data_IF_212251326639
#
_entry.id   IF_212251326639
#
_cell.length_a   1.000
_cell.length_b   1.000
_cell.length_c   1.000
_cell.angle_alpha   90.00
_cell.angle_beta   90.00
_cell.angle_gamma   90.00
#
_symmetry.space_group_name_H-M   'P 1'
#
loop_
_entity.id
_entity.type
_entity.pdbx_description
1 polymer ?
#
# COMPACT_ATOMS: atom_id res chain seq x y z
N UNK A 1 36.03 24.36 22.99
CA UNK A 1 35.46 22.97 23.16
C UNK A 1 34.01 23.31 22.46
N UNK A 2 33.31 24.37 22.70
CA UNK A 2 32.23 23.98 21.84
C UNK A 2 32.37 23.45 20.54
N UNK A 3 33.05 23.49 19.76
CA UNK A 3 33.03 23.32 18.46
C UNK A 3 33.59 21.51 18.21
N UNK A 4 34.17 21.73 19.06
CA UNK A 4 34.17 19.79 19.75
C UNK A 4 33.71 19.08 20.35
N UNK A 5 32.65 19.51 20.73
CA UNK A 5 31.56 19.12 21.49
C UNK A 5 30.03 18.52 20.45
N UNK A 6 30.29 19.77 19.23
CA UNK A 6 29.22 19.70 18.43
C UNK A 6 29.27 18.57 17.50
N UNK A 7 30.58 18.24 17.47
CA UNK A 7 31.83 17.25 16.51
C UNK A 7 31.20 15.77 17.01
N UNK A 8 31.07 15.64 18.63
CA UNK A 8 30.95 14.60 18.97
C UNK A 8 29.63 14.33 18.95
N UNK A 9 28.43 14.90 18.55
CA UNK A 9 27.13 14.33 18.64
C UNK A 9 26.84 13.31 17.62
N UNK A 10 26.11 12.68 18.63
CA UNK A 10 25.42 11.47 17.69
C UNK A 10 24.66 11.88 16.37
N UNK A 11 25.43 11.25 15.48
CA UNK A 11 24.02 11.38 14.10
C UNK A 11 22.39 11.27 14.30
N UNK A 12 22.33 10.12 14.65
CA UNK A 12 20.74 10.30 15.25
C UNK A 12 20.12 11.69 15.58
N UNK A 13 20.43 12.22 17.33
CA UNK A 13 20.50 13.03 17.65
C UNK A 13 20.49 14.25 16.80
N UNK A 14 21.31 14.62 15.82
CA UNK A 14 21.61 15.88 14.90
C UNK A 14 19.98 16.54 14.49
N UNK A 15 20.02 17.52 14.78
CA UNK A 15 18.83 18.75 14.65
C UNK A 15 19.63 19.73 14.02
N UNK A 16 19.00 19.32 12.43
CA UNK A 16 19.84 20.70 11.81
C UNK A 16 19.35 21.98 11.62
N UNK A 17 18.23 22.41 11.90
CA UNK A 17 17.98 23.63 12.38
C UNK A 17 19.11 24.27 14.26
N UNK A 18 18.90 23.34 14.95
CA UNK A 18 19.57 23.69 16.23
C UNK A 18 21.27 23.63 15.66
N UNK A 19 21.79 22.68 14.88
CA UNK A 19 22.98 23.12 14.73
C UNK A 19 23.57 24.03 14.01
N UNK A 20 22.65 24.75 13.07
CA UNK A 20 23.06 25.61 12.22
C UNK A 20 22.77 27.02 13.09
N UNK A 21 21.88 27.35 13.98
CA UNK A 21 21.76 28.69 15.43
C UNK A 21 23.09 28.33 15.72
N UNK A 22 23.42 27.06 16.59
CA UNK A 22 24.60 26.87 17.51
C UNK A 22 26.63 27.51 16.68
N UNK A 23 26.25 27.15 15.07
CA UNK A 23 27.41 27.81 14.18
C UNK A 23 27.47 28.89 14.33
N UNK A 24 26.39 29.47 13.68
CA UNK A 24 25.56 31.26 13.75
C UNK A 24 26.23 31.97 14.45
N UNK A 25 26.33 31.26 16.03
CA UNK A 25 26.57 31.57 17.31
C UNK A 25 27.76 32.17 17.18
N UNK A 26 28.50 30.38 16.86
CA UNK A 26 29.74 30.43 17.06
C UNK A 26 30.45 31.26 16.46
N UNK A 27 30.51 31.81 15.18
CA UNK A 27 30.63 33.01 14.46
C UNK A 27 30.90 33.98 14.97
N UNK A 28 29.14 34.18 15.38
CA UNK A 28 28.90 36.26 15.75
C UNK A 28 30.01 36.00 17.07
N UNK A 29 30.45 34.72 17.69
CA UNK A 29 30.96 34.80 19.12
C UNK A 29 32.40 34.92 18.68
N UNK A 30 33.13 34.46 17.58
CA UNK A 30 34.56 34.42 17.31
C UNK A 30 34.72 35.90 16.12
N UNK A 31 33.36 36.87 15.37
CA UNK A 31 33.73 37.77 15.19
C UNK A 31 33.51 39.05 16.27
N UNK A 32 32.94 38.58 17.25
CA UNK A 32 33.25 39.79 18.10
C UNK A 32 34.68 39.62 19.31
N UNK A 33 35.43 38.78 19.04
CA UNK A 33 36.98 38.98 19.27
C UNK A 33 37.57 39.89 19.14
N UNK A 34 38.40 40.13 20.31
CA UNK A 34 39.46 41.37 20.40
C UNK A 34 40.56 41.23 19.16
N UNK A 35 40.79 41.97 18.62
CA UNK A 35 42.06 42.20 17.44
C UNK A 35 43.41 41.71 17.24
N UNK A 36 44.01 41.46 18.52
CA UNK A 36 45.31 40.86 19.00
C UNK A 36 44.79 39.03 18.92
N UNK A 37 43.20 38.55 18.60
CA UNK A 37 43.13 37.25 19.15
C UNK A 37 43.03 36.97 17.08
N UNK A 38 42.00 37.96 16.57
CA UNK A 38 42.34 37.57 14.87
C UNK A 38 43.07 37.34 14.14
N UNK A 39 44.81 38.13 14.54
CA UNK A 39 45.74 38.11 13.81
C UNK A 39 46.26 36.65 14.17
N UNK A 40 45.89 35.54 14.93
CA UNK A 40 46.08 33.86 15.13
C UNK A 40 46.02 33.58 14.01
N UNK A 41 46.73 32.34 13.43
CA UNK A 41 46.34 31.45 12.51
C UNK A 41 44.97 30.72 12.55
N UNK A 42 45.30 30.13 13.76
CA UNK A 42 43.88 29.65 14.13
C UNK A 42 42.53 30.13 14.35
N UNK A 43 42.91 30.82 14.47
CA UNK A 43 41.36 32.22 14.12
C UNK A 43 41.01 31.95 12.84
N UNK A 44 41.72 32.15 11.54
CA UNK A 44 41.12 32.14 10.41
C UNK A 44 41.19 30.18 9.94
N UNK A 45 42.08 29.66 10.47
CA UNK A 45 40.97 27.87 10.17
C UNK A 45 39.60 27.67 10.68
N UNK A 46 40.03 28.49 12.09
CA UNK A 46 38.70 27.69 12.77
C UNK A 46 37.13 28.43 11.96
N UNK A 47 37.22 30.01 11.52
CA UNK A 47 36.75 30.48 11.11
C UNK A 47 35.83 30.00 9.80
N UNK A 48 36.92 29.20 9.24
CA UNK A 48 36.64 28.86 7.68
C UNK A 48 35.91 27.78 8.26
N UNK A 49 36.35 26.30 8.99
CA UNK A 49 35.97 25.42 9.20
C UNK A 49 34.34 25.52 9.39
N UNK A 50 34.08 26.90 10.28
CA UNK A 50 32.34 27.00 10.78
C UNK A 50 31.82 27.63 10.00
N UNK A 51 32.19 28.26 8.68
CA UNK A 51 31.72 28.80 7.34
C UNK A 51 31.34 27.93 6.53
N UNK A 52 32.57 26.72 6.20
CA UNK A 52 32.20 25.32 5.39
C UNK A 52 31.11 24.57 6.20
N UNK A 53 31.24 24.54 7.51
CA UNK A 53 30.00 23.47 8.22
C UNK A 53 28.53 24.49 8.10
N UNK A 54 28.48 25.83 7.88
CA UNK A 54 27.48 26.25 7.58
C UNK A 54 26.79 25.93 6.13
N UNK A 55 27.64 25.94 5.01
CA UNK A 55 27.68 25.41 4.05
C UNK A 55 26.82 24.40 3.60
N UNK A 56 27.28 23.21 4.53
CA UNK A 56 26.76 21.93 4.58
C UNK A 56 25.21 21.57 5.52
N UNK A 57 25.21 22.48 5.67
CA UNK A 57 23.46 22.79 6.65
C UNK A 57 22.08 22.14 5.44
N UNK A 58 22.19 22.74 4.30
CA UNK A 58 21.30 22.19 3.30
C UNK A 58 21.39 20.78 3.33
N UNK A 59 22.68 20.07 2.63
CA UNK A 59 22.83 18.56 2.95
C UNK A 59 22.40 18.00 4.31
N UNK A 60 23.10 18.53 5.12
CA UNK A 60 22.85 17.44 6.33
C UNK A 60 20.94 17.39 6.80
N UNK A 61 20.57 18.39 6.26
CA UNK A 61 18.62 18.13 6.09
C UNK A 61 18.24 17.01 5.20
N UNK A 62 19.25 17.00 4.23
CA UNK A 62 18.35 15.97 3.15
C UNK A 62 19.21 14.56 3.70
N UNK A 63 20.70 14.38 3.90
CA UNK A 63 20.77 13.19 5.03
C UNK A 63 19.97 13.14 6.11
N UNK A 64 19.01 14.29 7.00
CA UNK A 64 18.22 13.26 7.46
C UNK A 64 16.37 12.91 7.32
N UNK A 65 16.76 13.25 5.85
CA UNK A 65 15.13 13.18 5.30
C UNK A 65 15.09 11.39 5.57
N UNK A 66 13.28 11.54 6.40
CA UNK A 66 12.39 9.88 6.45
C UNK A 66 12.70 8.77 5.49
N UNK A 67 12.91 9.53 3.96
CA UNK A 67 12.60 8.60 2.75
C UNK A 67 14.31 7.87 2.94
N UNK A 68 15.07 8.27 3.49
CA UNK A 68 16.96 7.03 3.64
C UNK A 68 16.40 6.22 4.23
N UNK A 69 16.36 5.39 3.78
CA UNK A 69 16.14 3.91 4.80
C UNK A 69 17.30 3.39 4.69
N UNK A 70 17.90 2.08 5.15
CA UNK A 70 19.71 1.58 5.26
C UNK A 70 19.92 1.79 4.03
N UNK A 71 19.46 0.96 2.97
CA UNK A 71 19.55 0.47 1.94
C UNK A 71 20.46 1.89 1.13
N UNK A 72 19.80 2.54 1.14
CA UNK A 72 20.29 3.93 0.71
C UNK A 72 21.44 4.44 1.48
N UNK A 73 21.71 4.72 2.79
CA UNK A 73 22.74 4.81 3.86
C UNK A 73 24.16 3.58 3.33
N UNK A 74 23.72 2.79 3.27
CA UNK A 74 24.68 1.54 2.48
C UNK A 74 25.46 1.58 1.54
N UNK A 75 24.59 2.03 -0.02
CA UNK A 75 25.21 2.87 -0.85
C UNK A 75 26.07 3.77 -0.82
N UNK A 76 25.75 5.36 -0.12
CA UNK A 76 26.17 6.32 0.23
C UNK A 76 27.38 6.21 1.44
N UNK A 77 27.57 5.36 2.39
CA UNK A 77 28.87 4.85 2.52
C UNK A 77 29.74 4.32 2.15
N UNK A 78 29.51 3.40 1.06
CA UNK A 78 30.57 2.94 0.36
C UNK A 78 30.98 3.76 -0.58
N UNK A 79 30.51 5.26 -0.91
CA UNK A 79 30.94 6.38 -1.87
C UNK A 79 31.94 7.06 -0.91
N UNK A 80 31.52 7.23 0.38
CA UNK A 80 31.99 8.42 1.21
C UNK A 80 33.30 7.79 1.92
N UNK A 81 33.40 6.54 1.62
CA UNK A 81 34.65 5.98 2.48
C UNK A 81 34.34 5.17 3.80
N UNK A 82 33.13 5.61 4.24
CA UNK A 82 32.35 5.25 5.83
C UNK A 82 32.49 4.00 6.38
N UNK A 83 32.97 2.95 5.54
CA UNK A 83 32.74 1.18 5.49
C UNK A 83 33.73 0.83 6.97
N UNK A 84 34.44 1.73 7.12
CA UNK A 84 34.88 1.00 8.38
C UNK A 84 34.33 1.54 9.65
N UNK A 85 33.50 2.38 9.61
CA UNK A 85 33.38 3.04 10.70
C UNK A 85 31.24 2.94 11.15
N UNK A 86 30.78 2.62 9.83
CA UNK A 86 29.34 2.56 10.29
C UNK A 86 28.76 0.48 10.13
N UNK A 87 28.56 0.38 11.05
CA UNK A 87 27.99 -0.71 11.27
C UNK A 87 26.43 -0.84 11.23
N UNK A 88 25.84 0.53 11.35
CA UNK A 88 24.13 1.13 12.08
C UNK A 88 24.68 2.55 11.69
N UNK A 89 23.65 3.24 12.03
CA UNK A 89 23.26 4.69 11.95
C UNK A 89 23.38 5.22 13.15
N UNK A 90 23.23 4.30 14.47
CA UNK A 90 24.14 5.11 15.66
C UNK A 90 25.15 4.93 16.23
N UNK A 91 26.34 4.51 15.02
CA UNK A 91 27.82 4.05 15.34
C UNK A 91 27.95 5.41 14.61
N UNK A 92 27.32 6.05 13.99
CA UNK A 92 28.19 7.66 13.60
C UNK A 92 27.74 9.37 14.00
N UNK A 93 28.67 9.43 14.20
CA UNK A 93 28.62 11.09 14.93
C UNK A 93 28.71 12.04 13.56
N UNK A 94 28.44 13.08 14.16
CA UNK A 94 28.37 14.95 13.47
C UNK A 94 30.01 15.04 12.60
N UNK A 95 30.78 14.37 13.11
CA UNK A 95 32.18 14.44 12.95
C UNK A 95 32.33 13.74 11.64
N UNK A 96 32.25 12.22 11.74
CA UNK A 96 32.12 11.01 10.62
C UNK A 96 31.46 11.97 9.38
N UNK A 97 30.30 12.66 9.30
CA UNK A 97 29.65 13.27 8.17
C UNK A 97 30.60 14.50 7.68
N UNK A 98 31.04 15.37 8.58
CA UNK A 98 32.34 16.15 8.42
C UNK A 98 33.43 16.28 7.74
N UNK A 99 33.83 15.17 8.44
CA UNK A 99 35.28 14.90 7.86
C UNK A 99 34.95 14.49 6.58
N UNK A 100 34.27 14.14 6.09
CA UNK A 100 34.08 13.21 4.75
C UNK A 100 33.51 14.52 3.48
N UNK A 101 33.65 15.85 4.50
CA UNK A 101 32.82 16.64 3.20
C UNK A 101 33.74 16.77 1.71
N UNK A 102 35.14 16.70 2.12
CA UNK A 102 35.19 16.66 0.22
C UNK A 102 35.25 15.63 -0.83
N UNK A 103 35.03 14.12 -0.01
CA UNK A 103 34.44 13.26 -0.66
C UNK A 103 33.16 13.78 -0.69
N UNK A 104 32.16 13.76 -0.20
CA UNK A 104 30.93 14.59 -0.99
C UNK A 104 30.52 15.46 -1.59
N UNK A 105 31.09 16.36 -1.79
CA UNK A 105 31.25 17.36 -3.14
C UNK A 105 31.95 16.67 -4.05
N UNK A 106 32.83 15.68 -4.18
CA UNK A 106 33.27 14.92 -5.52
C UNK A 106 32.10 14.03 -5.69
N UNK A 107 31.60 13.58 -4.58
CA UNK A 107 30.06 12.33 -5.53
C UNK A 107 29.22 13.35 -5.32
N UNK A 108 29.01 14.56 -5.35
CA UNK A 108 27.67 15.38 -4.82
C UNK A 108 26.40 14.47 -5.91
N UNK A 109 26.67 14.80 -6.89
CA UNK A 109 25.90 13.89 -8.30
C UNK A 109 25.15 12.57 -7.69
N UNK A 110 26.03 11.98 -7.86
CA UNK A 110 26.02 10.49 -7.30
C UNK A 110 24.97 10.50 -5.74
N UNK A 111 25.49 10.93 -5.04
CA UNK A 111 24.63 11.24 -3.46
C UNK A 111 22.74 11.65 -3.84
N UNK A 112 22.78 12.93 -4.63
CA UNK A 112 21.77 13.54 -4.75
C UNK A 112 20.94 12.27 -5.62
N UNK A 113 21.29 11.48 -6.94
CA UNK A 113 20.41 10.68 -7.41
C UNK A 113 20.01 9.68 -6.35
N UNK A 114 20.97 9.14 -5.37
CA UNK A 114 20.44 8.25 -4.35
C UNK A 114 19.24 8.86 -3.28
N UNK A 115 19.23 10.03 -3.30
CA UNK A 115 18.42 10.97 -2.43
C UNK A 115 16.73 10.94 -3.30
N UNK A 116 17.03 11.28 -4.25
CA UNK A 116 16.15 11.45 -5.50
C UNK A 116 15.05 9.80 -5.83
N UNK A 117 16.42 9.02 -5.28
CA UNK A 117 15.47 7.82 -5.51
C UNK A 117 14.59 7.32 -4.34
N UNK A 118 15.64 7.63 -3.38
CA UNK A 118 15.07 7.18 -1.61
C UNK A 118 13.83 8.07 -1.56
N UNK A 119 14.05 9.26 -2.33
CA UNK A 119 12.53 10.29 -2.09
C UNK A 119 11.28 9.98 -3.04
N UNK A 120 11.51 9.44 -3.95
CA UNK A 120 10.60 8.43 -4.69
C UNK A 120 10.18 7.20 -4.36
N UNK A 121 11.01 6.75 -3.57
CA UNK A 121 10.53 5.34 -2.99
C UNK A 121 9.77 5.67 -1.88
N UNK A 122 9.75 6.49 -1.18
CA UNK A 122 9.04 6.72 -0.40
C UNK A 122 7.35 7.28 -0.43
N UNK A 123 7.40 7.95 -1.69
CA UNK A 123 5.91 7.66 -2.03
C UNK A 123 5.61 6.72 -2.78
N UNK A 124 6.07 5.57 -3.60
CA UNK A 124 5.69 4.59 -3.83
C UNK A 124 4.88 3.63 -1.96
N UNK A 125 5.95 3.66 -1.35
CA UNK A 125 5.52 2.90 0.06
C UNK A 125 4.29 3.20 0.73
N UNK A 126 4.39 5.21 0.84
CA UNK A 126 3.01 5.33 1.65
C UNK A 126 1.99 4.97 0.73
N UNK A 127 2.04 4.96 -0.76
CA UNK A 127 1.26 4.71 -1.24
C UNK A 127 0.50 3.03 -1.07
N UNK A 128 1.41 2.71 -1.40
CA UNK A 128 1.30 1.22 -1.24
C UNK A 128 0.54 0.49 0.37
N UNK A 129 1.03 1.76 1.63
CA UNK A 129 0.47 1.57 2.45
C UNK A 129 -0.75 2.25 2.64
N UNK A 130 -1.02 2.71 2.07
CA UNK A 130 -2.52 2.98 2.13
C UNK A 130 -3.99 2.75 1.24
N UNK A 131 -3.38 1.74 0.36
CA UNK A 131 -4.08 0.65 -0.17
C UNK A 131 -4.04 -0.40 0.67
N UNK A 132 -2.72 -0.77 1.51
CA UNK A 132 -2.68 -1.46 2.48
C UNK A 132 -3.66 -1.51 3.66
N UNK A 133 -3.99 -0.60 3.82
CA UNK A 133 -4.51 0.21 5.32
C UNK A 133 -6.28 -0.20 4.76
N UNK A 134 -6.87 0.47 3.80
CA UNK A 134 -7.60 0.16 3.08
C UNK A 134 -8.49 -0.89 2.89
N UNK A 135 -7.62 -1.93 2.45
CA UNK A 135 -8.44 -2.93 2.14
C UNK A 135 -8.54 -4.21 3.63
N UNK A 136 -7.23 -3.76 4.14
CA UNK A 136 -6.80 -4.69 5.91
C UNK A 136 -8.46 -4.51 6.59
N UNK A 137 -8.98 -3.41 6.33
CA UNK A 137 -10.44 -2.76 7.39
C UNK A 137 -11.65 -2.93 5.87
N UNK A 138 -11.55 -3.36 5.16
CA UNK A 138 -12.68 -2.74 3.94
C UNK A 138 -13.75 -4.32 4.20
N UNK A 139 -15.41 -4.06 4.70
CA UNK A 139 -16.05 -4.96 4.90
C UNK A 139 -17.16 -4.78 4.14
N UNK A 140 -17.07 -5.94 3.15
CA UNK A 140 -18.54 -5.97 2.54
C UNK A 140 -19.85 -5.45 3.06
N UNK A 141 -20.73 -4.22 2.55
CA UNK A 141 -21.68 -4.29 3.07
C UNK A 141 -22.73 -5.41 2.93
N UNK A 142 -23.25 -6.18 3.66
CA UNK A 142 -24.63 -6.90 3.65
C UNK A 142 -26.12 -6.44 4.22
N UNK A 143 -27.13 -6.72 4.02
CA UNK A 143 -28.52 -6.71 3.74
C UNK A 143 -29.53 -8.19 4.28
N UNK A 144 -30.13 -7.78 5.12
CA UNK A 144 -31.05 -9.01 5.43
C UNK A 144 -32.20 -9.09 4.03
N UNK A 145 -31.94 -10.62 3.64
CA UNK A 145 -32.78 -10.83 2.80
C UNK A 145 -33.92 -12.03 3.08
N UNK A 146 -35.59 -11.90 2.81
CA UNK A 146 -36.18 -12.48 3.33
C UNK A 146 -36.20 -12.85 4.86
N UNK A 147 -35.59 -12.15 5.69
CA UNK A 147 -35.36 -12.58 7.40
C UNK A 147 -34.78 -13.58 7.62
N UNK A 148 -34.19 -14.28 6.75
CA UNK A 148 -33.79 -15.47 6.78
C UNK A 148 -31.90 -15.33 6.20
N UNK A 149 -31.49 -14.91 5.59
CA UNK A 149 -30.00 -15.05 5.02
C UNK A 149 -29.42 -13.38 4.66
N UNK A 150 -28.30 -13.35 5.25
CA UNK A 150 -27.87 -11.75 4.66
C UNK A 150 -26.91 -11.67 3.00
N UNK A 151 -27.44 -10.88 2.59
CA UNK A 151 -26.31 -10.62 0.79
C UNK A 151 -25.65 -9.50 0.68
N UNK A 152 -24.76 -9.71 -0.19
CA UNK A 152 -23.79 -8.71 -0.37
C UNK A 152 -24.73 -7.57 -1.33
N UNK A 153 -24.44 -6.07 -0.75
CA UNK A 153 -24.93 -4.75 -1.29
C UNK A 153 -23.75 -3.77 -1.83
N UNK A 154 -24.38 -3.16 -2.48
CA UNK A 154 -23.20 -1.87 -3.02
C UNK A 154 -22.11 -2.19 -3.64
N UNK A 155 -22.22 -3.00 -4.59
CA UNK A 155 -21.46 -3.78 -5.34
C UNK A 155 -20.49 -2.38 -6.18
N UNK A 156 -20.58 -1.06 -6.72
CA UNK A 156 -20.72 -0.01 -7.34
C UNK A 156 -19.09 0.31 -6.08
N UNK A 157 -19.07 0.48 -4.99
CA UNK A 157 -18.05 1.28 -4.08
C UNK A 157 -16.98 0.09 -4.23
N UNK A 158 -17.44 -1.00 -4.18
CA UNK A 158 -16.06 -2.13 -4.34
C UNK A 158 -15.57 -2.32 -5.42
N UNK A 159 -16.30 -2.34 -6.56
CA UNK A 159 -15.49 -2.34 -7.91
C UNK A 159 -15.09 -0.84 -8.36
N UNK A 160 -15.80 0.13 -7.76
CA UNK A 160 -14.99 1.33 -8.13
C UNK A 160 -13.52 1.25 -7.50
N UNK A 161 -13.28 1.63 -6.10
CA UNK A 161 -12.21 1.37 -5.13
C UNK A 161 -11.48 0.12 -5.96
N UNK A 162 -11.54 -1.04 -6.16
CA UNK A 162 -10.96 -1.82 -6.57
C UNK A 162 -10.21 -1.64 -8.13
N UNK A 163 -10.82 -1.14 -8.91
CA UNK A 163 -10.29 -0.56 -10.38
C UNK A 163 -9.51 0.52 -10.42
N UNK A 164 -9.63 1.46 -9.78
CA UNK A 164 -8.93 2.80 -8.84
C UNK A 164 -7.79 2.23 -8.53
N UNK A 165 -7.76 1.55 -7.56
CA UNK A 165 -6.76 0.87 -6.91
C UNK A 165 -5.98 0.15 -7.75
N UNK A 166 -6.40 -0.76 -8.88
CA UNK A 166 -5.62 -1.44 -9.79
C UNK A 166 -5.28 -0.46 -10.50
N UNK A 167 -5.86 0.39 -11.54
CA UNK A 167 -5.17 1.35 -12.11
C UNK A 167 -4.03 2.23 -11.58
N UNK A 168 -4.01 2.38 -10.15
CA UNK A 168 -3.17 3.41 -9.42
C UNK A 168 -1.52 1.92 -9.29
N UNK A 169 -2.47 0.88 -8.59
CA UNK A 169 -0.91 -0.39 -8.79
C UNK A 169 0.04 -0.30 -10.34
N UNK A 170 -0.81 -0.14 -11.52
CA UNK A 170 -0.44 -0.34 -13.16
C UNK A 170 0.66 1.08 -12.96
N UNK A 171 -0.15 2.13 -12.88
CA UNK A 171 0.68 3.09 -12.78
C UNK A 171 2.14 3.17 -11.91
N UNK A 172 1.79 2.54 -10.94
CA UNK A 172 3.58 2.90 -9.69
C UNK A 172 4.43 1.72 -10.86
N UNK A 173 4.24 0.68 -11.43
CA UNK A 173 4.90 -0.13 -12.49
C UNK A 173 5.51 0.36 -13.55
N UNK A 174 4.89 1.69 -13.88
CA UNK A 174 6.03 3.01 -14.16
C UNK A 174 6.69 3.71 -14.23
N UNK A 175 6.89 3.75 -12.63
CA UNK A 175 7.54 4.62 -12.11
C UNK A 175 9.14 4.09 -12.03
N UNK A 176 9.88 4.77 -12.30
CA UNK A 176 11.95 4.17 -12.10
C UNK A 176 12.21 3.56 -10.79
N UNK A 177 11.21 4.13 -9.86
CA UNK A 177 11.42 3.88 -8.19
C UNK A 177 10.81 2.19 -7.93
N UNK A 178 9.98 1.64 -8.81
CA UNK A 178 9.62 0.81 -8.67
C UNK A 178 10.05 -0.69 -8.41
N UNK A 179 11.44 -0.92 -8.49
CA UNK A 179 12.07 -2.13 -8.36
C UNK A 179 12.55 -2.13 -7.13
N UNK A 180 12.45 -1.56 -6.20
CA UNK A 180 12.34 -1.73 -4.63
C UNK A 180 11.20 -2.33 -3.77
N UNK A 181 9.71 -2.16 -4.33
CA UNK A 181 8.64 -2.34 -4.06
C UNK A 181 7.69 -3.47 -5.19
N UNK A 182 8.46 -4.26 -6.08
CA UNK A 182 8.07 -5.08 -6.94
C UNK A 182 7.37 -6.10 -6.41
N UNK A 183 7.79 -6.84 -5.49
CA UNK A 183 7.16 -8.06 -4.58
C UNK A 183 6.02 -7.62 -4.24
N UNK A 184 5.66 -6.13 -3.22
CA UNK A 184 4.51 -6.29 -2.64
C UNK A 184 3.39 -5.77 -3.67
N UNK A 185 3.94 -5.04 -4.57
CA UNK A 185 3.01 -4.36 -5.47
C UNK A 185 2.52 -5.49 -6.70
N UNK A 186 2.90 -6.16 -6.52
CA UNK A 186 2.59 -7.53 -7.67
C UNK A 186 1.40 -8.31 -7.11
N UNK A 187 2.26 -8.48 -5.57
CA UNK A 187 1.05 -8.95 -4.51
C UNK A 187 -0.35 -8.18 -4.31
N UNK A 188 -0.09 -7.14 -4.83
CA UNK A 188 -1.29 -6.69 -4.29
C UNK A 188 -2.41 -6.11 -5.42
N UNK A 189 -1.56 -6.57 -6.87
CA UNK A 189 -2.43 -6.69 -8.25
C UNK A 189 -2.90 -7.94 -7.81
N UNK A 190 -2.17 -9.21 -7.89
CA UNK A 190 -3.17 -10.24 -7.86
C UNK A 190 -4.00 -10.39 -7.24
N UNK A 191 -4.29 -9.62 -5.85
CA UNK A 191 -5.38 -9.56 -4.93
C UNK A 191 -6.56 -8.96 -5.44
N UNK A 192 -6.11 -7.45 -5.81
CA UNK A 192 -7.01 -6.62 -6.61
C UNK A 192 -8.19 -7.19 -7.29
N UNK A 193 -6.97 -7.96 -8.59
CA UNK A 193 -7.61 -8.99 -9.59
C UNK A 193 -8.27 -9.82 -9.07
N UNK A 194 -8.14 -10.38 -8.31
CA UNK A 194 -8.72 -11.22 -7.70
C UNK A 194 -10.16 -10.95 -6.85
N UNK A 195 -9.77 -10.11 -6.03
CA UNK A 195 -11.41 -9.39 -5.69
C UNK A 195 -11.73 -9.11 -7.21
N UNK A 196 -11.76 -8.39 -7.81
CA UNK A 196 -12.49 -8.18 -9.17
C UNK A 196 -12.89 -9.57 -9.40
N UNK A 197 -12.46 -10.40 -9.58
CA UNK A 197 -12.86 -11.20 -10.43
C UNK A 197 -13.84 -12.41 -9.40
N UNK A 198 -13.42 -12.35 -8.53
CA UNK A 198 -14.42 -13.20 -6.94
C UNK A 198 -16.10 -12.52 -7.40
N UNK A 199 -16.03 -11.45 -7.15
CA UNK A 199 -16.90 -10.43 -6.75
C UNK A 199 -17.91 -10.40 -7.93
N UNK A 200 -17.31 -10.08 -9.51
CA UNK A 200 -18.10 -9.82 -10.70
C UNK A 200 -18.73 -11.35 -11.13
N UNK A 201 -18.49 -13.10 -10.38
CA UNK A 201 -18.98 -14.30 -10.51
C UNK A 201 -20.09 -13.55 -9.60
N UNK A 202 -19.41 -13.15 -8.49
CA UNK A 202 -20.74 -13.30 -7.05
C UNK A 202 -21.91 -12.50 -6.97
N UNK A 203 -22.01 -11.42 -7.66
CA UNK A 203 -22.75 -10.65 -8.10
C UNK A 203 -23.93 -11.28 -9.25
N UNK A 204 -23.32 -11.86 -10.17
CA UNK A 204 -23.88 -12.65 -10.82
C UNK A 204 -24.85 -14.37 -10.47
N UNK A 205 -24.00 -14.78 -9.65
CA UNK A 205 -24.65 -15.56 -8.86
C UNK A 205 -25.87 -15.31 -8.38
N UNK A 206 -25.41 -14.53 -7.19
CA UNK A 206 -26.23 -13.58 -6.05
C UNK A 206 -27.94 -13.74 -6.89
N UNK A 207 -27.88 -12.43 -7.72
CA UNK A 207 -28.39 -12.11 -8.73
C UNK A 207 -29.51 -13.35 -9.58
N UNK A 208 -29.10 -13.98 -9.76
CA UNK A 208 -30.08 -15.44 -10.35
C UNK A 208 -30.09 -16.26 -9.22
N UNK A 209 -29.40 -16.77 -8.02
CA UNK A 209 -30.13 -17.34 -6.97
C UNK A 209 -31.59 -16.30 -6.46
N UNK A 210 -31.38 -14.89 -6.16
CA UNK A 210 -32.26 -14.19 -5.70
C UNK A 210 -33.46 -13.99 -6.49
N UNK A 211 -33.66 -14.15 -7.74
CA UNK A 211 -34.78 -14.38 -8.64
C UNK A 211 -35.02 -15.70 -9.05
N UNK A 212 -34.34 -16.78 -8.91
CA UNK A 212 -34.91 -18.44 -8.59
C UNK A 212 -35.25 -18.50 -6.93
N UNK A 213 -34.74 -18.13 -6.22
CA UNK A 213 -35.53 -18.49 -4.64
C UNK A 213 -36.78 -17.99 -4.72
N UNK A 214 -36.96 -16.32 -5.16
CA UNK A 214 -38.61 -16.42 -5.20
C UNK A 214 -39.33 -16.50 -6.00
N UNK A 215 -39.11 -17.62 -7.06
CA UNK A 215 -39.87 -18.54 -7.98
C UNK A 215 -40.37 -20.01 -6.74
N UNK A 216 -39.04 -20.42 -7.13
CA UNK A 216 -39.02 -22.15 -6.32
C UNK A 216 -39.50 -22.12 -4.69
N UNK A 217 -40.04 -20.77 -3.99
CA UNK A 217 -40.04 -20.74 -2.54
C UNK A 217 -41.70 -20.20 -2.33
N UNK A 218 -41.97 -19.61 -3.50
CA UNK A 218 -43.39 -18.59 -3.61
C UNK A 218 -44.35 -19.54 -3.91
N UNK A 219 -43.49 -20.57 -4.58
CA UNK A 219 -44.83 -21.57 -5.70
C UNK A 219 -44.65 -22.75 -5.38
N UNK A 220 -45.10 -23.49 -4.76
CA UNK A 220 -44.86 -25.04 -4.46
C UNK A 220 -45.56 -25.76 -5.97
N UNK A 221 -46.52 -25.23 -7.19
CA UNK A 221 -47.13 -26.13 -8.22
C UNK A 221 -45.60 -25.71 -8.48
N UNK A 222 -44.98 -25.32 -9.28
CA UNK A 222 -43.21 -25.08 -9.54
C UNK A 222 -42.63 -26.21 -9.34
N UNK A 223 -42.87 -26.25 -7.97
CA UNK A 223 -41.66 -27.11 -7.25
C UNK A 223 -42.01 -28.90 -8.35
N UNK A 224 -43.22 -29.23 -8.07
CA UNK A 224 -44.42 -30.42 -8.29
C UNK A 224 -43.56 -30.34 -10.18
N UNK A 225 -44.02 -29.38 -10.61
CA UNK A 225 -44.19 -28.80 -12.05
C UNK A 225 -42.99 -28.92 -12.93
N UNK A 226 -41.47 -28.80 -12.24
CA UNK A 226 -40.26 -28.91 -12.44
C UNK A 226 -38.95 -29.82 -11.35
N UNK A 227 -39.70 -30.86 -11.13
CA UNK A 227 -38.82 -31.68 -9.70
C UNK A 227 -37.22 -31.65 -9.67
N UNK A 228 -36.94 -31.91 -11.19
CA UNK A 228 -35.50 -32.29 -10.86
C UNK A 228 -35.07 -30.80 -11.11
N UNK A 229 -35.58 -29.89 -11.50
CA UNK A 229 -34.61 -28.11 -11.53
C UNK A 229 -34.84 -27.73 -9.99
N UNK A 230 -35.87 -28.47 -9.26
CA UNK A 230 -36.18 -27.61 -7.99
C UNK A 230 -34.96 -28.40 -7.33
N UNK A 231 -35.04 -29.88 -7.24
CA UNK A 231 -34.06 -30.36 -6.56
C UNK A 231 -32.32 -29.64 -6.69
N UNK A 232 -32.03 -29.41 -8.00
CA UNK A 232 -30.94 -28.93 -8.22
C UNK A 232 -30.71 -27.32 -8.21
N UNK A 233 -32.01 -26.48 -8.28
CA UNK A 233 -31.65 -25.27 -7.25
C UNK A 233 -31.42 -25.78 -5.77
N UNK A 234 -32.00 -26.46 -5.11
CA UNK A 234 -32.23 -26.85 -3.38
C UNK A 234 -30.72 -26.71 -3.04
N UNK A 235 -29.91 -27.78 -4.10
CA UNK A 235 -28.39 -28.28 -3.40
C UNK A 235 -27.55 -26.75 -3.71
N UNK A 236 -27.97 -26.01 -5.02
CA UNK A 236 -27.06 -24.64 -5.26
C UNK A 236 -26.81 -23.71 -4.49
N UNK A 237 -29.01 -23.64 -3.80
CA UNK A 237 -29.04 -22.52 -2.84
C UNK A 237 -28.60 -22.98 -1.92
N UNK A 238 -28.42 -24.45 -0.85
CA UNK A 238 -27.70 -24.62 -0.09
C UNK A 238 -25.97 -24.40 0.17
N UNK A 239 -25.55 -24.46 -1.05
CA UNK A 239 -23.79 -24.33 -1.23
C UNK A 239 -23.82 -22.59 -1.60
N UNK A 240 -24.48 -22.44 -1.74
CA UNK A 240 -24.64 -20.84 -1.61
C UNK A 240 -24.83 -19.76 -0.73
N UNK A 241 -25.88 -20.15 0.08
CA UNK A 241 -26.44 -19.80 1.57
C UNK A 241 -25.15 -20.40 2.29
N UNK A 242 -24.36 -21.44 2.48
CA UNK A 242 -22.61 -22.23 3.10
C UNK A 242 -22.34 -21.19 3.12
N UNK A 243 -21.82 -20.18 1.61
CA UNK A 243 -21.20 -19.14 1.62
C UNK A 243 -21.67 -17.86 1.96
N UNK A 244 -22.63 -17.24 2.32
CA UNK A 244 -23.27 -16.36 2.31
C UNK A 244 -22.58 -16.74 4.25
N UNK A 245 -22.84 -17.35 4.61
CA UNK A 245 -23.03 -17.69 6.13
C UNK A 245 -21.64 -17.06 6.56
N UNK A 246 -20.35 -17.65 5.71
CA UNK A 246 -19.04 -17.61 6.03
C UNK A 246 -18.66 -16.13 6.25
N UNK A 247 -19.32 -15.73 4.53
CA UNK A 247 -19.47 -13.75 4.79
C UNK A 247 -20.12 -13.38 6.09
N UNK A 248 -21.04 -13.27 6.47
CA UNK A 248 -21.09 -13.13 7.55
C UNK A 248 -20.87 -13.57 8.67
N UNK A 249 -20.26 -14.25 8.69
CA UNK A 249 -18.94 -14.69 10.20
C UNK A 249 -17.77 -13.68 9.80
N UNK A 250 -17.49 -13.59 8.59
CA UNK A 250 -16.33 -12.59 8.65
C UNK A 250 -16.41 -11.91 7.26
N UNK A 251 -17.09 -10.28 7.50
CA UNK A 251 -16.96 -9.79 5.98
C UNK A 251 -16.07 -8.91 5.20
N UNK A 252 -14.74 -9.06 6.01
CA UNK A 252 -14.13 -8.56 5.41
C UNK A 252 -13.11 -9.36 3.97
N UNK A 253 -13.14 -8.56 3.08
CA UNK A 253 -12.98 -8.86 1.41
C UNK A 253 -11.94 -9.59 1.49
N UNK A 254 -10.21 -9.24 2.55
CA UNK A 254 -9.73 -9.91 1.88
C UNK A 254 -9.60 -11.68 2.70
N UNK A 255 -10.32 -12.10 3.67
CA UNK A 255 -11.05 -13.11 4.06
C UNK A 255 -11.75 -13.78 2.92
N UNK A 256 -12.76 -13.26 2.11
CA UNK A 256 -13.70 -13.84 1.71
C UNK A 256 -12.86 -14.26 0.38
N UNK A 257 -12.02 -13.64 0.01
CA UNK A 257 -11.15 -13.99 -1.53
C UNK A 257 -10.11 -15.21 -0.86
N UNK A 258 -9.95 -15.12 0.66
CA UNK A 258 -9.10 -16.36 1.03
C UNK A 258 -9.56 -17.32 1.23
N UNK A 259 -11.13 -17.40 0.77
CA UNK A 259 -11.73 -18.77 0.81
C UNK A 259 -11.29 -19.99 0.28
N UNK A 260 -10.45 -21.58 0.44
CA UNK A 260 -10.43 -22.40 -0.80
C UNK A 260 -11.17 -22.50 -1.84
N UNK A 261 -10.50 -21.96 -2.66
CA UNK A 261 -11.29 -22.81 -4.06
C UNK A 261 -12.92 -21.65 -4.45
N UNK A 262 -12.98 -20.36 -3.48
CA UNK A 262 -14.05 -19.93 -3.76
C UNK A 262 -14.48 -19.19 -5.24
N UNK A 263 -13.58 -19.18 -6.01
CA UNK A 263 -14.12 -18.78 -7.32
C UNK A 263 -14.11 -20.12 -8.07
N UNK A 264 -13.77 -20.77 -8.33
CA UNK A 264 -14.07 -22.25 -8.24
C UNK A 264 -15.45 -22.48 -8.53
N UNK A 265 -15.72 -22.61 -7.12
CA UNK A 265 -17.00 -22.93 -6.34
C UNK A 265 -18.56 -21.79 -7.16
N UNK A 266 -18.06 -20.67 -7.44
CA UNK A 266 -18.71 -19.33 -7.96
C UNK A 266 -18.91 -19.93 -9.48
N UNK A 267 -18.07 -20.11 -10.18
CA UNK A 267 -18.06 -20.50 -11.59
C UNK A 267 -19.29 -21.58 -11.55
N UNK A 268 -19.18 -22.59 -10.98
CA UNK A 268 -20.21 -23.71 -10.53
C UNK A 268 -21.32 -23.86 -10.80
N UNK A 269 -21.18 -22.67 -9.28
CA UNK A 269 -22.77 -22.06 -8.88
C UNK A 269 -23.57 -21.14 -10.28
N UNK A 270 -22.78 -20.54 -10.63
CA UNK A 270 -23.17 -19.64 -12.03
C UNK A 270 -23.92 -20.54 -13.27
N UNK A 271 -22.81 -21.72 -13.22
CA UNK A 271 -22.93 -22.31 -14.63
C UNK A 271 -24.35 -22.98 -14.28
N UNK A 272 -24.67 -23.77 -13.12
CA UNK A 272 -25.67 -24.54 -12.46
C UNK A 272 -27.35 -23.19 -12.56
N UNK A 273 -27.03 -22.37 -11.85
CA UNK A 273 -27.91 -21.45 -12.26
C UNK A 273 -28.65 -21.19 -13.43
N UNK A 274 -27.65 -20.59 -13.82
CA UNK A 274 -27.79 -20.56 -15.80
C UNK A 274 -28.79 -21.39 -16.00
N UNK A 275 -28.07 -22.89 -15.95
CA UNK A 275 -28.81 -23.85 -16.60
C UNK A 275 -29.92 -24.04 -16.24
N UNK A 276 -30.67 -23.93 -15.03
CA UNK A 276 -31.97 -23.54 -14.38
C UNK A 276 -33.11 -22.88 -14.43
N UNK A 277 -32.16 -21.48 -14.74
CA UNK A 277 -32.96 -20.38 -15.13
C UNK A 277 -33.28 -20.60 -16.41
N UNK A 278 -32.80 -21.34 -17.74
CA UNK A 278 -32.88 -21.47 -19.04
C UNK A 278 -34.14 -22.52 -18.55
N UNK A 279 -33.70 -23.86 -18.23
CA UNK A 279 -34.87 -24.58 -18.66
C UNK A 279 -36.11 -24.26 -17.57
N UNK A 280 -36.19 -23.50 -16.46
CA UNK A 280 -37.09 -22.28 -16.19
C UNK A 280 -38.64 -21.46 -17.33
N UNK A 281 -37.30 -20.89 -17.77
CA UNK A 281 -37.72 -19.91 -19.20
C UNK A 281 -38.21 -20.80 -20.02
N UNK A 282 -37.42 -22.24 -20.55
CA UNK A 282 -38.44 -23.07 -21.62
C UNK A 282 -39.93 -23.14 -20.92
N UNK A 283 -39.78 -23.49 -20.22
CA UNK A 283 -40.94 -23.97 -19.20
C UNK A 283 -42.31 -23.02 -19.34
N UNK A 284 -42.20 -21.86 -18.71
CA UNK A 284 -42.61 -20.42 -18.74
C UNK A 284 -43.38 -20.11 -20.59
N UNK A 285 -42.37 -20.39 -21.26
CA UNK A 285 -42.45 -20.28 -22.56
C UNK A 285 -43.98 -21.44 -23.26
N UNK A 286 -43.19 -22.42 -22.71
CA UNK A 286 -44.55 -23.52 -23.52
C UNK A 286 -46.27 -23.43 -22.87
N UNK A 287 -45.63 -22.97 -21.14
CA UNK A 287 -47.15 -22.37 -20.97
C UNK A 287 -47.72 -20.95 -21.19
N UNK A 288 -47.10 -20.28 -22.01
CA UNK A 288 -47.43 -19.06 -22.35
C UNK A 288 -48.21 -19.62 -23.94
N UNK A 289 -47.73 -20.32 -24.54
CA UNK A 289 -48.17 -20.90 -25.82
C UNK A 289 -48.82 -21.54 -25.67
N UNK A 290 -49.44 -22.25 -24.56
CA UNK A 290 -50.72 -23.18 -24.57
C UNK A 290 -52.22 -22.06 -24.09
N UNK A 291 -51.72 -20.83 -23.63
CA UNK A 291 -52.65 -20.36 -22.80
C UNK A 291 -52.69 -18.90 -23.32
N UNK A 292 -52.84 -18.40 -24.84
CA UNK A 292 -52.68 -17.32 -25.39
C UNK A 292 -54.10 -16.75 -24.86
N UNK A 293 -53.82 -15.39 -24.32
CA UNK A 293 -54.21 -14.23 -23.98
C UNK A 293 -55.77 -13.99 -24.35
#
# INVERSE_FOLDING_TARGET
>A
NRLEELKDIQWLTVQPKKLKTNLEELLTSMTAMVSSVKNYHSYGAVKTNIENYLKMIPFINELKSEALKDRHWKDMVKILDLTMTWNNMADLTLRDIWDQVDNFKKNENVLRDIMINAQGEKALEEFLKQISEQWKVYQLELIDYQKKWKVIKSWDDLFTKSKENLSNILSMKLSPYFKAFEAETLSWEDKLNRIINIFDIWIDVQRRWVYLEGIFTSSTDIAQLLPNESQKFQSVANEFVGLLKKVEKSPLVLDVIAIPNVQKLLERLADSLTKIQKALGEYLERQRAAFPR
#
